data_IF_946406118343
#
_entry.id   IF_946406118343
#
_cell.length_a   1.000
_cell.length_b   1.000
_cell.length_c   1.000
_cell.angle_alpha   90.00
_cell.angle_beta   90.00
_cell.angle_gamma   90.00
#
_symmetry.space_group_name_H-M   'P 1'
#
loop_
_entity.id
_entity.type
_entity.pdbx_description
1 polymer ?
#
# COMPACT_ATOMS: atom_id res chain seq x y z
N UNK A 1 2.10 1.72 10.50
CA UNK A 1 2.78 1.28 11.85
C UNK A 1 2.56 -0.40 11.46
N UNK A 2 3.16 -1.29 13.01
CA UNK A 2 3.00 -2.62 13.13
C UNK A 2 1.53 -2.56 12.47
N UNK A 3 1.57 -4.20 12.12
CA UNK A 3 0.07 -4.79 11.35
C UNK A 3 -0.90 -4.17 10.33
N UNK A 4 0.17 -3.34 9.57
CA UNK A 4 -0.96 -2.30 8.61
C UNK A 4 -1.53 -1.17 9.39
N UNK A 5 -1.64 -0.68 10.43
CA UNK A 5 -2.53 0.02 11.14
C UNK A 5 -1.61 1.23 10.88
N UNK A 6 -1.38 2.06 9.55
CA UNK A 6 -0.96 3.40 9.43
C UNK A 6 0.06 4.29 10.31
N UNK A 7 0.14 5.51 10.24
CA UNK A 7 0.93 6.04 11.30
C UNK A 7 0.60 7.57 10.77
N UNK A 8 0.63 8.93 11.81
CA UNK A 8 0.75 10.10 11.60
C UNK A 8 0.80 10.84 9.99
N UNK A 9 1.60 10.19 9.19
CA UNK A 9 2.21 10.26 7.90
C UNK A 9 1.56 9.51 6.69
N UNK A 10 0.55 8.45 7.11
CA UNK A 10 0.22 7.49 6.09
C UNK A 10 -1.01 6.55 6.76
N UNK A 11 -2.21 6.31 6.15
CA UNK A 11 -3.28 5.78 6.25
C UNK A 11 -3.05 4.36 6.42
N UNK A 12 -3.88 3.79 7.58
CA UNK A 12 -4.14 2.35 7.57
C UNK A 12 -4.17 1.73 6.39
N UNK A 13 -3.92 0.58 6.23
CA UNK A 13 -3.60 -0.53 5.39
C UNK A 13 -4.56 -1.75 5.64
N UNK A 14 -5.00 -1.85 7.05
CA UNK A 14 -5.92 -2.52 7.49
C UNK A 14 -7.59 -2.15 7.30
N UNK A 15 -8.27 -0.95 6.68
CA UNK A 15 -9.49 -0.62 6.63
C UNK A 15 -9.87 -0.95 5.07
N UNK A 16 -10.84 -1.06 5.29
CA UNK A 16 -12.12 -0.95 4.22
C UNK A 16 -12.03 0.28 3.15
N UNK A 17 -11.66 1.77 3.47
CA UNK A 17 -11.44 2.49 2.98
C UNK A 17 -9.87 2.38 2.04
N UNK A 18 -10.24 2.48 0.74
CA UNK A 18 -9.28 2.43 -0.73
C UNK A 18 -9.27 4.13 -1.10
N UNK A 19 -7.92 4.77 -0.55
CA UNK A 19 -7.67 6.08 -1.36
C UNK A 19 -7.50 6.06 -2.73
N UNK A 20 -6.64 5.23 -3.36
CA UNK A 20 -5.87 5.50 -4.69
C UNK A 20 -6.24 3.82 -5.35
N UNK A 21 -7.08 2.97 -4.78
CA UNK A 21 -7.25 1.81 -5.25
C UNK A 21 -8.72 1.47 -5.20
N UNK A 22 -8.86 0.55 -5.51
CA UNK A 22 -10.56 -0.28 -5.32
C UNK A 22 -10.15 -1.74 -4.36
N UNK A 23 -8.57 -1.43 -3.78
CA UNK A 23 -8.47 -2.72 -2.75
C UNK A 23 -8.47 -4.03 -3.05
N UNK A 24 -8.22 -4.38 -4.55
CA UNK A 24 -8.00 -5.48 -5.38
C UNK A 24 -6.35 -5.75 -5.25
N UNK A 25 -6.11 -7.15 -5.04
CA UNK A 25 -4.95 -7.35 -5.23
C UNK A 25 -4.42 -6.71 -6.00
N UNK A 26 -4.16 -7.18 -7.54
CA UNK A 26 -3.81 -6.79 -8.52
C UNK A 26 -3.70 -5.07 -8.63
N UNK A 27 -4.44 -4.30 -7.93
CA UNK A 27 -4.35 -2.89 -7.76
C UNK A 27 -3.53 -2.50 -6.57
N UNK A 28 -3.29 -3.17 -5.53
CA UNK A 28 -1.68 -3.27 -4.59
C UNK A 28 -0.93 -3.43 -5.16
N UNK A 29 -0.78 -4.75 -6.13
CA UNK A 29 0.05 -4.54 -6.60
C UNK A 29 0.82 -3.62 -7.17
N UNK A 30 -0.14 -3.22 -8.47
CA UNK A 30 0.41 -1.63 -9.30
C UNK A 30 1.08 -0.51 -8.39
N UNK A 31 -0.10 -0.36 -7.13
CA UNK A 31 -0.09 0.45 -6.44
C UNK A 31 1.74 0.67 -5.84
N UNK A 32 2.09 -0.76 -5.11
CA UNK A 32 3.43 -1.06 -4.37
C UNK A 32 4.55 -0.38 -5.48
N UNK A 33 4.41 -1.08 -6.96
CA UNK A 33 5.03 -1.26 -7.72
C UNK A 33 5.84 0.30 -8.43
N UNK A 34 4.40 0.93 -8.40
CA UNK A 34 4.77 2.37 -9.39
C UNK A 34 4.72 3.49 -7.97
N UNK A 35 4.19 3.22 -6.64
CA UNK A 35 3.86 4.49 -5.98
C UNK A 35 2.50 5.63 -6.13
N UNK A 36 2.76 6.31 -5.01
CA UNK A 36 1.79 7.46 -5.24
C UNK A 36 1.89 8.58 -5.22
N UNK A 37 2.18 9.56 -6.55
CA UNK A 37 3.07 10.52 -6.47
C UNK A 37 2.54 11.86 -5.56
N UNK A 38 0.43 11.89 -5.72
CA UNK A 38 0.23 12.80 -5.45
C UNK A 38 -0.71 11.76 -4.68
N UNK A 39 -0.52 11.91 -3.40
CA UNK A 39 -1.78 11.32 -1.94
C UNK A 39 -2.86 12.20 -1.88
N UNK A 40 -4.28 12.02 -1.65
CA UNK A 40 -5.25 12.60 -0.89
C UNK A 40 -5.10 12.54 0.41
N UNK A 41 -4.66 11.86 1.26
CA UNK A 41 -4.01 12.18 2.80
C UNK A 41 -2.65 12.50 3.38
N UNK A 42 -1.69 12.38 2.61
CA UNK A 42 -0.43 12.35 3.04
C UNK A 42 0.00 13.92 2.66
N UNK A 43 1.12 13.98 2.92
CA UNK A 43 1.96 15.61 2.43
C UNK A 43 3.34 14.67 1.83
N UNK A 44 3.53 13.79 2.08
CA UNK A 44 4.62 13.30 1.09
C UNK A 44 4.27 12.00 -0.07
N UNK A 45 5.26 12.02 -1.30
CA UNK A 45 4.48 11.14 -2.04
C UNK A 45 5.20 9.97 -1.65
N UNK A 46 4.41 8.72 -1.46
CA UNK A 46 4.71 7.16 -1.73
C UNK A 46 5.65 7.08 -3.10
N UNK A 47 6.77 6.74 -2.47
CA UNK A 47 7.49 6.34 -3.67
C UNK A 47 6.98 4.85 -4.23
N UNK A 48 7.74 4.47 -5.55
CA UNK A 48 7.59 3.44 -6.31
C UNK A 48 8.74 2.59 -5.04
N UNK A 49 7.56 1.17 -5.09
CA UNK A 49 8.29 0.17 -4.09
C UNK A 49 8.92 0.57 -2.31
N UNK A 50 7.89 1.84 -2.09
CA UNK A 50 8.76 2.41 -1.04
C UNK A 50 9.38 3.19 -0.87
N UNK A 51 10.36 3.18 -1.68
CA UNK A 51 11.88 3.01 -1.84
C UNK A 51 13.03 2.30 -1.60
N UNK A 52 12.07 1.30 -1.74
CA UNK A 52 13.30 -0.06 -1.43
C UNK A 52 13.28 -0.93 -2.66
N UNK A 53 14.97 -1.11 -2.43
CA UNK A 53 15.38 -2.25 -3.28
C UNK A 53 14.42 -3.73 -3.49
N UNK A 54 13.28 -3.54 -3.67
CA UNK A 54 12.37 -4.84 -3.08
C UNK A 54 11.81 -5.53 -5.06
N UNK A 55 12.32 -6.95 -5.01
CA UNK A 55 12.07 -7.71 -6.37
C UNK A 55 10.09 -8.17 -6.58
N UNK A 56 10.09 -7.95 -8.07
CA UNK A 56 8.48 -8.36 -8.16
C UNK A 56 7.24 -9.90 -7.42
N UNK A 57 8.40 -10.53 -6.75
CA UNK A 57 8.07 -11.46 -5.99
C UNK A 57 7.53 -10.56 -4.75
N UNK A 58 8.32 -9.91 -4.34
CA UNK A 58 8.23 -9.37 -2.48
C UNK A 58 7.37 -8.06 -2.97
N UNK A 59 6.78 -8.31 -4.12
CA UNK A 59 6.09 -7.11 -3.89
C UNK A 59 4.61 -7.66 -4.22
N UNK A 60 4.51 -9.07 -4.75
CA UNK A 60 3.26 -9.90 -4.47
C UNK A 60 2.90 -10.41 -3.50
N UNK A 61 3.94 -10.69 -2.53
CA UNK A 61 3.92 -10.96 -1.37
C UNK A 61 3.67 -10.20 -0.29
N UNK A 62 4.32 -8.72 -0.42
CA UNK A 62 2.88 -7.64 0.16
C UNK A 62 2.42 -7.23 -0.12
N UNK A 63 1.32 -7.30 -1.47
CA UNK A 63 -0.03 -7.04 -1.85
C UNK A 63 -0.67 -8.06 -1.79
N UNK A 64 -0.68 -10.22 -0.96
CA UNK A 64 -0.60 -10.38 -0.58
C UNK A 64 -0.79 -10.32 0.79
N UNK A 65 -0.46 -9.88 1.90
CA UNK A 65 -0.48 -9.84 3.05
C UNK A 65 -1.57 -8.66 3.30
N UNK A 66 -1.06 -7.70 2.66
CA UNK A 66 -2.09 -6.16 2.44
C UNK A 66 -3.47 -6.43 2.42
N UNK A 67 -3.53 -7.37 1.40
CA UNK A 67 -4.96 -8.09 1.07
C UNK A 67 -5.71 -8.98 2.44
N UNK A 68 -5.00 -9.53 2.88
CA UNK A 68 -5.46 -10.51 3.95
C UNK A 68 -5.86 -9.64 4.61
N UNK A 69 -5.04 -8.54 5.53
CA UNK A 69 -5.55 -8.04 6.80
C UNK A 69 -7.09 -6.96 6.21
N UNK A 70 -6.84 -6.46 5.24
CA UNK A 70 -7.78 -5.44 4.97
C UNK A 70 -9.33 -6.04 4.72
N UNK A 71 -9.69 -7.60 4.51
CA UNK A 71 -10.49 -8.50 4.43
C UNK A 71 -11.07 -9.21 4.91
N UNK A 72 -10.28 -9.37 6.29
CA UNK A 72 -10.64 -10.24 7.82
C UNK A 72 -11.78 -9.24 8.32
#
# INVERSE_FOLDING_TARGET
GPDGAGTGLAPSLADAVWLHSDGSYTALVKQIAEGVPQPKESMIPMLPKGGAPINDEQIAAIAAYVWSISHD
#
